data_IF_917667710891
#
_entry.id   IF_917667710891
#
_cell.length_a   1.000
_cell.length_b   1.000
_cell.length_c   1.000
_cell.angle_alpha   90.00
_cell.angle_beta   90.00
_cell.angle_gamma   90.00
#
_symmetry.space_group_name_H-M   'P 1'
#
loop_
_entity.id
_entity.type
_entity.pdbx_description
1 polymer ?
#
# COMPACT_ATOMS: atom_id res chain seq x y z
N UNK A 1 -12.59 6.30 22.03
CA UNK A 1 -12.99 5.53 23.91
C UNK A 1 -11.36 6.13 24.44
N UNK A 2 -11.47 5.57 26.04
CA UNK A 2 -11.17 6.64 26.48
C UNK A 2 -9.67 5.40 26.44
N UNK A 3 -8.19 6.27 27.21
CA UNK A 3 -7.97 7.18 26.96
C UNK A 3 -8.21 8.23 25.70
N UNK A 4 -8.25 8.01 25.12
CA UNK A 4 -7.85 8.86 23.68
C UNK A 4 -9.03 10.83 23.78
N UNK A 5 -10.05 10.27 24.49
CA UNK A 5 -11.17 11.27 24.77
C UNK A 5 -10.85 12.68 25.45
N UNK A 6 -9.49 12.12 26.04
CA UNK A 6 -9.39 13.37 27.29
C UNK A 6 -8.50 14.82 25.96
N UNK A 7 -9.10 15.92 26.50
CA UNK A 7 -8.67 17.06 25.64
C UNK A 7 -7.16 17.11 25.77
N UNK A 8 -6.61 17.17 26.33
CA UNK A 8 -4.99 16.86 26.13
C UNK A 8 -4.33 15.84 25.46
N UNK A 9 -4.95 14.76 25.31
CA UNK A 9 -4.66 13.49 24.36
C UNK A 9 -4.58 13.58 23.21
N UNK A 10 -3.61 13.25 21.87
CA UNK A 10 -3.74 13.09 20.75
C UNK A 10 -3.90 11.57 20.32
N UNK A 11 -5.22 11.93 19.45
CA UNK A 11 -6.04 10.71 19.42
C UNK A 11 -6.46 10.52 17.85
N UNK A 12 -5.63 9.21 17.27
CA UNK A 12 -5.06 9.05 15.87
C UNK A 12 -6.05 8.11 15.36
N UNK A 13 -6.76 8.17 14.54
CA UNK A 13 -7.93 7.77 13.37
C UNK A 13 -6.58 6.54 12.49
N UNK A 14 -6.89 5.42 12.50
CA UNK A 14 -6.54 4.50 11.57
C UNK A 14 -6.58 4.79 9.77
N UNK A 15 -5.80 5.09 9.05
CA UNK A 15 -5.55 5.17 7.47
C UNK A 15 -4.71 4.76 6.50
N UNK A 16 -5.22 4.16 5.49
CA UNK A 16 -4.01 3.65 4.80
C UNK A 16 -3.11 4.66 4.08
N UNK A 17 -2.02 3.43 4.17
CA UNK A 17 -0.99 4.52 3.97
C UNK A 17 -0.82 5.19 2.42
N UNK A 18 0.12 5.80 1.94
CA UNK A 18 0.02 5.82 -0.11
C UNK A 18 0.67 4.44 -0.46
N UNK A 19 1.62 3.76 0.24
CA UNK A 19 1.97 2.59 -0.67
C UNK A 19 1.64 1.28 0.41
N UNK A 20 1.76 0.22 -0.45
CA UNK A 20 1.27 -1.22 0.36
C UNK A 20 2.68 -2.19 -0.29
N UNK A 21 2.90 -2.83 0.62
CA UNK A 21 3.91 -4.12 -0.01
C UNK A 21 3.91 -4.51 -0.94
N UNK A 22 4.80 -4.99 -2.06
CA UNK A 22 4.65 -5.41 -3.50
C UNK A 22 5.49 -6.90 -3.51
N UNK A 23 5.34 -7.63 -4.05
CA UNK A 23 6.19 -8.40 -4.59
C UNK A 23 7.14 -8.19 -5.50
N UNK A 24 8.84 -8.54 -5.26
CA UNK A 24 9.43 -8.02 -6.31
C UNK A 24 10.40 -9.70 -6.94
N UNK A 25 10.74 -9.36 -8.33
CA UNK A 25 11.49 -10.11 -8.82
C UNK A 25 13.00 -9.47 -9.17
N UNK A 26 14.33 -9.38 -8.93
CA UNK A 26 15.45 -9.49 -9.38
C UNK A 26 15.74 -9.36 -10.31
N UNK A 27 16.34 -8.75 -11.58
CA UNK A 27 16.70 -8.79 -12.86
C UNK A 27 18.11 -8.44 -13.12
N UNK A 28 18.97 -9.52 -13.99
CA UNK A 28 19.45 -8.63 -14.69
C UNK A 28 19.75 -8.69 -16.55
N UNK A 29 20.13 -7.33 -16.41
CA UNK A 29 19.81 -6.63 -17.66
C UNK A 29 20.61 -5.94 -18.54
N UNK A 30 20.66 -5.51 -19.52
CA UNK A 30 21.79 -4.54 -20.22
C UNK A 30 21.65 -2.92 -19.76
N UNK A 31 20.04 -2.73 -19.50
CA UNK A 31 19.71 -1.57 -18.93
C UNK A 31 20.32 -1.17 -17.92
N UNK A 32 20.77 -2.11 -17.47
CA UNK A 32 21.49 -1.49 -15.85
C UNK A 32 19.00 -1.35 -14.89
N UNK A 33 18.73 -2.11 -15.19
CA UNK A 33 17.60 -2.47 -14.61
C UNK A 33 17.64 -3.73 -13.60
N UNK A 34 17.44 -3.23 -12.32
CA UNK A 34 17.56 -4.75 -11.11
C UNK A 34 16.73 -5.32 -10.45
N UNK A 35 15.23 -4.46 -11.00
CA UNK A 35 14.16 -5.01 -9.98
C UNK A 35 12.88 -4.34 -10.69
N UNK A 36 11.75 -6.02 -10.77
CA UNK A 36 10.50 -5.81 -11.56
C UNK A 36 9.24 -5.86 -10.23
N UNK A 37 8.79 -5.27 -10.55
CA UNK A 37 7.52 -5.47 -9.44
C UNK A 37 6.15 -5.88 -10.03
N UNK A 38 5.63 -6.90 -8.96
CA UNK A 38 4.44 -7.64 -9.54
C UNK A 38 4.19 -8.25 -7.80
N UNK A 39 3.15 -9.22 -8.41
CA UNK A 39 2.72 -10.46 -7.57
C UNK A 39 3.14 -11.70 -8.16
N UNK A 40 3.39 -12.31 -6.93
CA UNK A 40 3.84 -13.83 -7.42
C UNK A 40 2.66 -15.05 -7.17
N UNK A 41 2.65 -15.80 -8.24
CA UNK A 41 1.52 -16.66 -8.29
C UNK A 41 1.16 -17.40 -7.02
N UNK A 42 0.03 -17.94 -7.18
CA UNK A 42 -0.20 -18.69 -5.26
C UNK A 42 -0.33 -19.94 -5.13
N UNK A 43 -0.64 -20.95 -6.36
CA UNK A 43 -0.08 -22.51 -6.37
C UNK A 43 0.93 -22.71 -6.35
N UNK A 44 2.17 -22.17 -7.00
CA UNK A 44 3.19 -22.35 -6.34
C UNK A 44 3.74 -22.57 -5.27
N UNK A 45 4.83 -23.35 -5.13
CA UNK A 45 5.16 -23.50 -3.00
C UNK A 45 6.48 -22.70 -3.35
N UNK A 46 7.04 -21.68 -3.23
CA UNK A 46 8.36 -21.12 -3.17
C UNK A 46 9.07 -21.79 -2.44
N UNK A 47 8.50 -21.96 -1.43
CA UNK A 47 9.25 -22.45 0.04
C UNK A 47 9.66 -23.82 -0.25
N UNK A 48 10.04 -24.50 -0.85
CA UNK A 48 10.11 -25.85 -1.27
C UNK A 48 10.89 -25.85 -2.61
N UNK A 49 11.41 -24.56 -3.12
CA UNK A 49 11.21 -24.12 -4.66
C UNK A 49 13.10 -24.09 -4.58
N UNK A 50 14.32 -24.28 -4.99
CA UNK A 50 15.86 -24.17 -5.30
C UNK A 50 15.72 -23.07 -6.06
N UNK A 51 16.78 -22.65 -6.24
CA UNK A 51 17.51 -21.46 -6.18
C UNK A 51 17.56 -21.70 -8.12
N UNK A 52 17.73 -22.48 -8.82
CA UNK A 52 17.90 -22.97 -9.92
C UNK A 52 16.07 -22.70 -10.61
N UNK A 53 15.33 -23.05 -9.92
CA UNK A 53 14.00 -23.24 -10.03
C UNK A 53 13.28 -22.01 -10.20
N UNK A 54 13.73 -21.30 -9.50
CA UNK A 54 13.82 -19.19 -9.29
C UNK A 54 14.26 -18.56 -10.33
N UNK A 55 14.90 -18.78 -11.04
CA UNK A 55 15.90 -18.19 -12.08
C UNK A 55 16.22 -18.49 -13.36
N UNK A 56 15.88 -17.85 -14.20
CA UNK A 56 16.15 -18.19 -15.55
C UNK A 56 16.26 -16.79 -16.92
N UNK A 57 16.63 -17.21 -17.67
CA UNK A 57 16.02 -16.12 -18.83
C UNK A 57 15.16 -16.24 -19.17
N UNK A 58 14.74 -14.80 -19.91
CA UNK A 58 13.29 -14.32 -20.08
C UNK A 58 13.41 -14.18 -21.82
N UNK A 59 12.26 -15.21 -22.26
CA UNK A 59 12.57 -14.89 -23.37
C UNK A 59 10.36 -14.78 -24.06
N UNK A 60 10.28 -13.26 -25.14
CA UNK A 60 9.13 -13.45 -25.45
C UNK A 60 7.87 -14.69 -25.70
N UNK A 61 7.06 -14.62 -25.73
CA UNK A 61 6.09 -15.49 -26.19
C UNK A 61 5.60 -14.98 -27.96
N UNK A 62 5.35 -16.17 -28.37
CA UNK A 62 5.87 -15.96 -30.12
C UNK A 62 4.65 -15.00 -30.40
N UNK A 63 4.35 -14.00 -31.50
CA UNK A 63 3.43 -13.41 -31.80
C UNK A 63 2.25 -13.89 -31.91
N UNK A 64 2.09 -14.97 -32.44
CA UNK A 64 0.88 -16.01 -32.41
C UNK A 64 -0.15 -16.39 -31.08
N UNK A 65 1.21 -16.51 -30.15
CA UNK A 65 0.66 -16.77 -29.22
C UNK A 65 0.76 -16.13 -27.62
N UNK A 66 1.24 -14.81 -28.48
CA UNK A 66 1.65 -13.76 -27.37
C UNK A 66 0.82 -13.68 -25.84
N UNK A 67 -0.09 -14.07 -25.74
CA UNK A 67 -1.14 -14.20 -24.92
C UNK A 67 -1.13 -15.75 -23.82
N UNK A 68 -0.27 -16.96 -24.45
CA UNK A 68 -0.14 -17.93 -23.90
C UNK A 68 -1.52 -18.80 -23.82
N UNK A 69 -2.94 -18.41 -24.49
CA UNK A 69 -4.18 -19.06 -24.28
C UNK A 69 -4.19 -20.07 -25.16
N UNK A 70 -3.02 -20.29 -26.10
CA UNK A 70 -2.92 -21.91 -27.13
C UNK A 70 -1.98 -22.97 -26.18
N UNK A 71 -1.94 -24.05 -27.04
CA UNK A 71 -0.81 -24.51 -26.70
C UNK A 71 -0.09 -23.94 -28.25
N UNK A 72 1.31 -23.96 -27.97
CA UNK A 72 2.85 -23.62 -28.41
C UNK A 72 2.82 -24.48 -29.36
N UNK A 73 2.84 -24.26 -31.40
CA UNK A 73 3.70 -25.33 -31.75
C UNK A 73 4.97 -26.18 -31.32
N UNK A 74 5.35 -27.04 -32.11
CA UNK A 74 6.85 -27.77 -31.76
C UNK A 74 7.91 -27.25 -31.95
N UNK A 75 7.79 -26.35 -33.32
CA UNK A 75 8.69 -25.32 -33.69
C UNK A 75 8.68 -24.07 -32.42
N UNK A 76 7.95 -23.92 -32.06
CA UNK A 76 7.93 -22.15 -30.88
C UNK A 76 8.01 -22.84 -29.39
N UNK A 77 7.87 -23.93 -28.93
CA UNK A 77 8.43 -24.92 -27.59
C UNK A 77 10.15 -25.19 -28.35
N UNK A 78 10.25 -25.02 -29.24
CA UNK A 78 11.92 -25.41 -29.22
C UNK A 78 12.69 -24.00 -28.52
N UNK A 79 12.22 -22.66 -28.94
CA UNK A 79 12.34 -21.58 -28.56
C UNK A 79 12.06 -21.07 -27.01
N UNK A 80 11.35 -21.77 -26.19
CA UNK A 80 10.65 -21.65 -24.84
C UNK A 80 11.45 -22.39 -24.05
N UNK A 81 11.92 -23.82 -24.68
CA UNK A 81 12.34 -24.93 -23.47
C UNK A 81 13.68 -24.23 -22.54
N UNK A 82 13.42 -24.89 -21.42
CA UNK A 82 14.29 -24.23 -20.37
C UNK A 82 14.19 -22.99 -20.30
N UNK A 83 13.13 -22.16 -20.95
CA UNK A 83 13.37 -20.67 -20.60
C UNK A 83 12.21 -20.30 -19.54
N UNK A 84 12.33 -19.06 -19.27
CA UNK A 84 10.85 -17.94 -18.74
C UNK A 84 10.24 -17.44 -19.68
N UNK A 85 8.96 -17.46 -20.01
CA UNK A 85 8.21 -17.39 -20.84
C UNK A 85 7.46 -15.92 -20.64
N UNK A 86 8.10 -14.92 -21.20
CA UNK A 86 7.02 -13.49 -20.77
C UNK A 86 5.65 -13.63 -21.94
N UNK A 87 5.09 -12.95 -21.67
CA UNK A 87 3.83 -13.10 -22.65
C UNK A 87 2.79 -11.99 -21.86
N UNK A 88 1.79 -11.55 -22.68
CA UNK A 88 0.98 -10.61 -22.83
C UNK A 88 -0.27 -10.79 -22.17
N UNK A 89 -0.65 -9.56 -21.30
CA UNK A 89 -2.15 -9.83 -20.53
C UNK A 89 -3.07 -9.02 -21.53
N UNK A 90 -4.47 -9.71 -22.01
CA UNK A 90 -5.16 -9.35 -22.92
C UNK A 90 -6.67 -8.81 -22.09
N UNK A 91 -6.62 -8.45 -21.18
CA UNK A 91 -7.47 -8.60 -20.04
C UNK A 91 -7.80 -7.42 -19.66
N UNK A 92 -9.05 -6.31 -19.44
CA UNK A 92 -9.67 -6.10 -18.10
C UNK A 92 -10.22 -7.24 -17.15
N UNK A 93 -9.88 -7.05 -15.62
CA UNK A 93 -10.17 -7.93 -14.83
C UNK A 93 -11.58 -8.91 -14.49
N UNK A 94 -12.44 -8.37 -15.76
CA UNK A 94 -13.95 -9.18 -16.03
C UNK A 94 -13.80 -10.08 -16.99
N UNK A 95 -13.31 -10.25 -17.91
CA UNK A 95 -13.24 -11.54 -19.11
C UNK A 95 -12.26 -12.28 -19.38
N UNK A 96 -12.35 -13.38 -19.28
CA UNK A 96 -11.31 -14.20 -19.14
C UNK A 96 -11.14 -15.30 -20.40
N UNK A 97 -10.57 -14.75 -22.15
CA UNK A 97 -10.78 -15.64 -22.90
C UNK A 97 -9.64 -17.15 -22.35
N UNK A 98 -9.05 -16.92 -21.15
CA UNK A 98 -7.95 -18.00 -20.48
C UNK A 98 -7.75 -17.87 -19.38
N UNK A 99 -7.59 -17.96 -18.51
CA UNK A 99 -6.90 -17.85 -17.15
C UNK A 99 -5.67 -18.02 -16.61
N UNK A 100 -4.85 -17.49 -16.10
CA UNK A 100 -3.61 -17.90 -15.96
C UNK A 100 -3.19 -19.14 -15.39
N UNK A 101 -3.85 -20.17 -15.23
CA UNK A 101 -3.69 -21.49 -14.92
C UNK A 101 -3.12 -21.93 -16.56
N UNK A 102 -4.68 -21.61 -17.06
CA UNK A 102 -4.34 -22.55 -19.09
C UNK A 102 -2.89 -21.78 -19.62
N UNK A 103 -2.54 -20.99 -19.35
CA UNK A 103 -1.35 -20.23 -19.55
C UNK A 103 -0.17 -20.54 -19.47
N UNK A 104 -0.19 -21.18 -17.99
CA UNK A 104 1.02 -21.29 -16.97
C UNK A 104 1.29 -23.02 -17.58
N UNK A 105 -0.01 -23.20 -17.59
CA UNK A 105 0.24 -24.88 -18.38
C UNK A 105 0.46 -25.23 -19.61
N UNK A 106 0.17 -24.46 -20.74
CA UNK A 106 0.65 -24.02 -22.12
C UNK A 106 1.82 -24.29 -21.93
N UNK A 107 2.67 -23.02 -21.32
CA UNK A 107 4.37 -22.69 -21.05
C UNK A 107 4.96 -23.61 -20.50
N UNK A 108 4.12 -24.17 -19.86
CA UNK A 108 5.08 -26.05 -18.65
C UNK A 108 5.08 -26.91 -19.84
N UNK A 109 4.38 -26.43 -20.94
CA UNK A 109 4.12 -28.05 -21.80
C UNK A 109 5.16 -27.68 -23.06
N UNK A 110 5.08 -27.02 -23.03
CA UNK A 110 6.14 -26.41 -23.99
C UNK A 110 7.56 -26.56 -23.44
N UNK A 111 7.45 -26.54 -22.39
CA UNK A 111 9.19 -26.91 -21.72
C UNK A 111 9.73 -25.17 -21.34
N UNK A 112 8.96 -24.96 -21.21
CA UNK A 112 9.29 -23.43 -20.25
C UNK A 112 9.47 -23.80 -18.26
N UNK A 113 9.97 -23.16 -17.85
CA UNK A 113 10.55 -23.44 -16.76
C UNK A 113 9.81 -22.68 -15.71
N UNK A 114 9.46 -21.31 -16.34
CA UNK A 114 8.76 -19.82 -15.24
C UNK A 114 8.15 -19.08 -16.31
N UNK A 115 7.33 -18.12 -15.72
CA UNK A 115 6.55 -17.00 -16.14
C UNK A 115 6.81 -15.69 -15.70
N UNK A 116 6.79 -15.12 -16.75
CA UNK A 116 6.73 -13.30 -15.95
C UNK A 116 5.31 -12.91 -17.34
N UNK A 117 4.05 -12.88 -16.89
CA UNK A 117 3.13 -11.86 -17.01
C UNK A 117 3.09 -10.37 -17.19
N UNK A 118 2.83 -10.03 -18.13
CA UNK A 118 2.99 -8.26 -19.10
C UNK A 118 1.50 -8.17 -17.43
N UNK A 119 1.72 -6.38 -17.12
CA UNK A 119 0.16 -6.26 -16.26
C UNK A 119 -0.20 -5.09 -17.02
N UNK A 120 -1.18 -4.33 -16.71
CA UNK A 120 -1.79 -3.27 -16.96
C UNK A 120 -2.54 -2.12 -15.79
N UNK A 121 -2.04 -2.76 -14.86
CA UNK A 121 -2.15 -1.53 -13.25
C UNK A 121 -0.92 -1.77 -12.81
N UNK A 122 -0.80 -0.76 -11.99
CA UNK A 122 -0.08 -0.58 -10.78
C UNK A 122 -0.30 -1.18 -9.89
N UNK A 123 -1.51 -2.05 -9.55
CA UNK A 123 -2.19 -3.19 -8.14
C UNK A 123 -3.25 -3.73 -9.10
N UNK A 124 -3.25 -4.90 -8.64
CA UNK A 124 -4.26 -5.80 -8.89
C UNK A 124 -4.85 -6.18 -7.28
N UNK A 125 -6.04 -6.08 -7.10
CA UNK A 125 -6.87 -6.34 -6.26
C UNK A 125 -6.78 -8.30 -5.96
N UNK A 126 -7.08 -8.95 -7.47
CA UNK A 126 -6.98 -10.28 -7.30
C UNK A 126 -5.56 -10.98 -7.90
N UNK A 127 -4.89 -11.78 -6.77
CA UNK A 127 -4.02 -12.14 -7.35
C UNK A 127 -4.28 -13.49 -8.52
N UNK A 128 -2.48 -13.98 -9.23
CA UNK A 128 -2.83 -15.03 -10.17
C UNK A 128 -2.89 -16.45 -9.30
N UNK A 129 -3.37 -17.08 -10.27
CA UNK A 129 -3.40 -18.51 -10.08
C UNK A 129 -1.82 -19.11 -10.36
N UNK A 130 -1.93 -19.33 -11.56
CA UNK A 130 -0.77 -19.90 -12.22
C UNK A 130 -0.99 -21.47 -11.60
N UNK A 131 -0.05 -22.11 -11.85
CA UNK A 131 -0.10 -23.70 -11.74
C UNK A 131 0.58 -24.12 -10.39
N UNK A 132 0.97 -25.50 -10.24
CA UNK A 132 2.02 -25.75 -8.93
C UNK A 132 3.20 -25.76 -9.32
N UNK A 133 3.20 -26.19 -10.61
CA UNK A 133 4.35 -26.44 -11.45
C UNK A 133 5.84 -25.57 -11.76
N UNK A 134 5.20 -24.70 -11.61
CA UNK A 134 6.18 -23.45 -12.66
C UNK A 134 6.13 -21.99 -12.00
N UNK A 135 6.70 -21.21 -11.35
CA UNK A 135 6.90 -20.03 -10.67
C UNK A 135 6.44 -19.33 -11.74
N UNK A 136 5.47 -18.12 -11.22
CA UNK A 136 5.62 -17.17 -12.26
C UNK A 136 5.08 -15.61 -11.14
N UNK A 137 5.65 -14.75 -12.00
CA UNK A 137 5.11 -12.92 -11.45
C UNK A 137 4.26 -12.19 -12.73
N UNK A 138 3.27 -11.84 -12.07
CA UNK A 138 2.30 -10.84 -12.94
C UNK A 138 3.15 -9.64 -12.49
N UNK A 139 3.70 -8.90 -13.64
CA UNK A 139 4.03 -7.58 -13.66
C UNK A 139 3.48 -6.30 -13.29
N UNK A 140 3.37 -5.25 -12.22
CA UNK A 140 2.88 -3.82 -12.57
C UNK A 140 2.70 -3.32 -13.82
N UNK A 141 2.03 -2.42 -14.63
CA UNK A 141 1.80 -1.62 -16.10
C UNK A 141 3.50 -0.81 -15.99
N UNK A 142 4.01 0.00 -14.61
CA UNK A 142 5.05 0.29 -15.10
C UNK A 142 6.78 -1.12 -15.35
N UNK A 143 6.48 -1.92 -14.58
CA UNK A 143 7.61 -3.15 -14.68
C UNK A 143 7.61 -3.61 -16.02
N UNK A 144 5.89 -3.82 -16.52
CA UNK A 144 6.29 -4.41 -17.41
C UNK A 144 6.90 -3.66 -19.06
N UNK A 145 6.83 -2.67 -18.96
CA UNK A 145 7.27 -1.41 -19.78
C UNK A 145 8.77 -1.30 -19.43
N UNK A 146 9.46 -1.70 -18.31
CA UNK A 146 10.53 -1.39 -17.84
C UNK A 146 11.36 -2.69 -18.97
N UNK A 147 10.69 -4.24 -18.50
CA UNK A 147 11.29 -5.27 -18.86
C UNK A 147 11.23 -5.17 -20.09
N UNK A 148 9.97 -4.71 -20.97
CA UNK A 148 9.83 -4.97 -22.86
C UNK A 148 10.91 -4.28 -23.05
N UNK A 149 11.21 -3.04 -22.35
CA UNK A 149 12.90 -2.30 -22.76
C UNK A 149 13.80 -2.52 -22.84
N UNK A 150 13.78 -3.43 -21.67
CA UNK A 150 15.24 -4.21 -21.37
C UNK A 150 15.58 -5.89 -22.23
N UNK A 151 14.33 -6.27 -22.51
CA UNK A 151 14.24 -7.63 -23.90
C UNK A 151 14.67 -7.33 -25.10
N UNK A 152 14.20 -5.46 -25.42
CA UNK A 152 14.50 -5.19 -26.62
C UNK A 152 16.05 -5.07 -26.82
N UNK A 153 16.70 -4.64 -25.68
CA UNK A 153 17.53 -4.02 -25.43
C UNK A 153 18.68 -5.30 -25.47
N UNK A 154 18.24 -6.42 -25.07
CA UNK A 154 19.15 -7.66 -24.76
C UNK A 154 18.70 -8.65 -23.58
N UNK A 155 19.19 -9.95 -23.65
CA UNK A 155 18.88 -10.73 -22.85
C UNK A 155 18.68 -10.49 -21.22
N UNK A 156 17.86 -10.80 -20.74
CA UNK A 156 17.35 -10.51 -19.29
C UNK A 156 16.79 -12.36 -18.92
N UNK A 157 17.78 -12.19 -17.36
CA UNK A 157 17.54 -12.98 -16.74
C UNK A 157 16.45 -12.31 -15.57
N UNK A 158 15.88 -13.42 -15.05
CA UNK A 158 14.68 -13.01 -13.80
C UNK A 158 15.36 -14.00 -12.77
N UNK A 159 15.41 -13.40 -11.26
CA UNK A 159 15.41 -14.36 -10.00
C UNK A 159 14.36 -13.88 -9.05
N UNK A 160 13.36 -14.59 -8.51
CA UNK A 160 12.51 -14.81 -7.76
C UNK A 160 12.84 -15.09 -6.53
N UNK A 161 12.82 -14.48 -5.23
CA UNK A 161 13.62 -15.43 -3.76
C UNK A 161 12.14 -15.02 -2.71
N UNK A 162 11.82 -15.66 -1.68
CA UNK A 162 10.79 -15.77 -0.83
C UNK A 162 11.03 -14.28 0.14
N UNK A 163 12.79 -13.93 0.21
CA UNK A 163 12.75 -12.43 0.35
C UNK A 163 12.62 -11.57 -0.12
N UNK A 164 12.02 -11.50 -1.50
CA UNK A 164 11.69 -10.91 -1.98
C UNK A 164 10.12 -10.20 -2.12
N UNK A 165 9.56 -11.40 -1.81
CA UNK A 165 8.40 -11.10 -1.19
C UNK A 165 7.93 -9.83 -0.50
N UNK A 166 6.82 -9.19 -0.57
CA UNK A 166 6.48 -7.98 -0.12
C UNK A 166 7.82 -6.81 0.52
N UNK A 167 8.91 -7.14 -0.38
CA UNK A 167 10.02 -6.49 -0.24
C UNK A 167 9.79 -4.98 -0.86
N UNK A 168 9.21 -4.71 -1.93
CA UNK A 168 9.03 -3.51 -2.99
C UNK A 168 7.50 -2.81 -2.19
N UNK A 169 7.60 -1.54 -2.31
CA UNK A 169 6.63 -0.58 -2.54
C UNK A 169 5.95 -0.02 -3.63
N UNK A 170 4.71 -0.65 -3.85
CA UNK A 170 3.80 -0.61 -4.75
C UNK A 170 2.69 0.80 -4.43
N UNK A 171 2.00 1.38 -5.06
CA UNK A 171 0.59 2.64 -4.62
C UNK A 171 -0.40 1.83 -3.99
N UNK A 172 -1.04 2.28 -3.31
CA UNK A 172 -2.21 1.86 -2.46
C UNK A 172 -3.27 1.70 -2.67
N UNK A 173 -4.53 0.83 -3.09
CA UNK A 173 -5.81 1.21 -4.07
C UNK A 173 -6.61 2.18 -3.19
N UNK A 174 -6.61 2.06 -1.97
CA UNK A 174 -7.19 2.73 -0.97
C UNK A 174 -6.10 4.05 -0.20
N UNK A 175 -5.11 3.86 -1.19
CA UNK A 175 -4.34 5.20 -0.67
C UNK A 175 -4.77 6.61 0.15
N UNK A 176 -4.34 7.10 1.35
CA UNK A 176 -5.55 7.65 2.28
C UNK A 176 -6.62 7.35 2.53
N UNK A 177 -7.31 6.14 2.13
CA UNK A 177 -8.60 6.26 2.55
C UNK A 177 -8.70 5.76 4.12
N UNK A 178 -9.69 5.86 4.61
CA UNK A 178 -9.88 5.40 6.06
C UNK A 178 -10.27 4.10 6.91
N UNK A 179 -9.35 3.40 6.88
CA UNK A 179 -10.01 1.98 7.58
C UNK A 179 -11.28 1.65 8.52
N UNK A 180 -11.88 0.86 7.99
CA UNK A 180 -13.12 0.83 8.70
C UNK A 180 -13.42 0.48 9.83
N UNK A 181 -12.41 -0.54 10.08
CA UNK A 181 -11.89 -0.23 11.58
C UNK A 181 -12.00 0.86 12.74
N UNK A 182 -11.03 1.93 12.59
CA UNK A 182 -11.07 3.24 13.17
C UNK A 182 -12.48 3.50 13.64
N UNK A 183 -11.97 3.84 14.67
CA UNK A 183 -13.12 4.18 15.85
C UNK A 183 -13.76 5.51 15.03
N UNK A 184 -15.17 5.83 15.56
CA UNK A 184 -16.19 6.85 15.32
C UNK A 184 -15.87 8.25 16.39
N UNK A 185 -15.56 8.87 16.79
CA UNK A 185 -16.05 9.83 17.95
C UNK A 185 -16.91 11.27 17.91
N UNK A 186 -17.54 10.85 18.61
CA UNK A 186 -17.77 12.11 19.41
C UNK A 186 -18.11 11.64 21.08
N UNK A 187 -17.57 11.81 22.04
CA UNK A 187 -17.24 11.19 22.82
C UNK A 187 -17.68 12.15 24.12
N UNK A 188 -18.72 11.72 25.35
CA UNK A 188 -18.05 12.79 26.42
C UNK A 188 -19.49 13.69 26.35
N UNK A 189 -19.68 14.04 27.37
CA UNK A 189 -20.50 15.81 27.66
C UNK A 189 -19.93 16.68 27.39
N UNK A 190 -18.54 16.74 26.82
CA UNK A 190 -17.78 17.91 26.43
C UNK A 190 -17.68 18.49 25.17
N UNK A 191 -18.15 17.55 24.28
CA UNK A 191 -18.35 18.05 22.89
C UNK A 191 -17.31 17.77 21.61
N UNK A 192 -16.06 17.24 22.45
CA UNK A 192 -14.94 17.17 21.79
C UNK A 192 -15.13 16.50 20.31
N UNK A 193 -14.49 17.08 19.79
CA UNK A 193 -14.20 16.19 18.30
C UNK A 193 -13.44 15.65 18.41
N UNK A 194 -13.48 14.30 18.23
CA UNK A 194 -12.00 13.07 18.39
C UNK A 194 -12.40 12.06 17.08
N UNK A 195 -11.44 11.38 16.48
CA UNK A 195 -10.22 11.55 16.82
C UNK A 195 -9.57 12.99 16.33
N UNK A 196 -8.43 13.82 16.86
CA UNK A 196 -7.77 14.92 16.48
C UNK A 196 -7.26 14.76 14.93
N UNK A 197 -6.60 13.47 14.55
CA UNK A 197 -5.90 13.39 13.04
C UNK A 197 -6.08 12.07 12.59
N UNK A 198 -5.47 11.78 11.75
CA UNK A 198 -4.99 10.21 11.20
C UNK A 198 -3.82 10.29 10.74
N UNK A 199 -3.59 8.94 10.73
CA UNK A 199 -2.19 8.39 10.39
C UNK A 199 -2.51 7.04 9.92
N UNK A 200 -1.08 6.46 8.69
CA UNK A 200 -0.94 5.47 8.26
C UNK A 200 -0.86 3.93 9.37
N UNK A 201 -2.04 3.32 9.46
CA UNK A 201 -1.92 2.04 10.27
C UNK A 201 -2.16 0.63 9.88
N UNK A 202 -2.50 0.74 8.53
CA UNK A 202 -3.12 -0.24 7.83
C UNK A 202 -1.91 -1.02 7.25
N UNK A 203 -1.77 -2.46 7.24
CA UNK A 203 -0.37 -2.87 6.94
C UNK A 203 0.90 -2.59 6.94
N UNK A 204 0.95 -1.88 8.07
CA UNK A 204 2.48 -1.87 8.98
C UNK A 204 3.14 -2.15 9.42
N UNK A 205 4.59 -2.66 8.87
CA UNK A 205 5.27 -3.50 8.68
C UNK A 205 6.62 -2.93 9.72
N UNK A 206 6.75 -3.69 10.60
CA UNK A 206 8.18 -3.17 11.84
C UNK A 206 8.88 -4.41 12.11
N UNK A 207 9.18 -3.82 13.20
CA UNK A 207 10.20 -5.26 13.74
C UNK A 207 9.75 -6.41 14.18
N UNK A 208 9.94 -7.35 14.34
CA UNK A 208 8.98 -8.39 14.92
C UNK A 208 9.80 -8.65 16.17
N UNK A 209 8.93 -8.52 17.30
CA UNK A 209 9.93 -8.80 18.59
C UNK A 209 10.59 -10.35 18.81
N UNK A 210 11.79 -10.74 19.54
CA UNK A 210 12.11 -11.46 19.96
C UNK A 210 12.73 -12.40 18.32
N UNK A 211 13.24 -12.24 17.07
CA UNK A 211 13.46 -12.54 15.90
C UNK A 211 15.14 -11.94 15.28
N UNK A 212 15.14 -11.07 15.68
CA UNK A 212 16.50 -10.53 15.33
C UNK A 212 16.08 -9.21 13.92
N UNK A 213 16.30 -10.01 12.65
CA UNK A 213 15.58 -8.78 11.96
C UNK A 213 14.98 -9.20 10.73
N UNK A 214 14.02 -9.55 11.48
CA UNK A 214 12.38 -10.16 10.89
C UNK A 214 11.26 -8.61 11.00
N UNK A 215 10.68 -8.66 9.90
CA UNK A 215 9.48 -7.83 10.15
C UNK A 215 8.04 -8.96 10.46
N UNK A 216 7.44 -7.89 10.95
CA UNK A 216 5.92 -8.42 11.24
C UNK A 216 4.81 -7.25 10.55
N UNK A 217 3.27 -7.74 9.81
CA UNK A 217 2.32 -6.55 9.44
C UNK A 217 1.66 -6.98 10.31
N UNK A 218 1.41 -5.57 11.04
CA UNK A 218 0.27 -5.17 11.69
C UNK A 218 -0.29 -4.14 11.29
N UNK A 219 -2.28 -4.16 11.36
CA UNK A 219 -3.08 -3.41 11.46
C UNK A 219 -4.04 -3.20 12.25
N UNK A 220 -4.31 -1.58 12.74
CA UNK A 220 -5.15 -0.94 13.38
C UNK A 220 -4.37 0.34 14.26
N UNK A 221 -5.51 1.27 14.71
CA UNK A 221 -5.06 1.98 15.28
C UNK A 221 -4.00 2.40 16.40
N UNK A 222 -3.42 1.07 16.45
CA UNK A 222 -2.51 1.36 17.53
C UNK A 222 -0.86 1.01 16.90
N UNK A 223 -0.85 0.90 15.24
CA UNK A 223 0.36 1.23 14.15
C UNK A 223 0.28 2.33 13.67
N UNK A 224 -1.17 3.20 13.73
CA UNK A 224 -1.46 4.47 13.33
C UNK A 224 -0.20 5.79 14.73
N UNK A 225 -0.63 5.45 15.87
CA UNK A 225 -0.19 6.19 16.89
C UNK A 225 1.27 6.21 17.15
N UNK A 226 1.91 5.58 16.50
CA UNK A 226 3.30 5.33 16.96
C UNK A 226 3.85 6.23 15.25
N UNK A 227 2.85 5.96 14.38
CA UNK A 227 3.86 6.68 13.26
C UNK A 227 3.60 8.87 13.72
N UNK A 228 2.24 8.97 14.44
CA UNK A 228 2.29 10.09 14.70
C UNK A 228 3.44 10.61 16.08
N UNK A 229 3.78 9.69 16.86
CA UNK A 229 4.48 9.84 17.85
C UNK A 229 5.69 10.19 17.35
N UNK A 230 6.26 9.03 16.52
CA UNK A 230 7.66 9.48 15.50
C UNK A 230 7.93 10.71 14.93
N UNK A 231 6.68 11.52 14.60
CA UNK A 231 6.26 13.16 14.24
C UNK A 231 6.47 13.57 15.13
N UNK A 232 5.61 13.47 16.05
CA UNK A 232 5.93 14.40 17.23
C UNK A 232 7.40 14.78 17.65
N UNK A 233 7.84 13.86 17.79
CA UNK A 233 9.29 13.68 18.15
C UNK A 233 10.60 14.36 17.69
N UNK A 234 9.84 14.37 15.62
CA UNK A 234 10.73 15.79 14.89
C UNK A 234 10.28 16.75 15.01
N UNK A 235 8.97 17.03 15.13
CA UNK A 235 8.35 18.69 16.05
C UNK A 235 9.67 18.83 17.01
N UNK A 236 9.60 18.03 17.98
CA UNK A 236 10.35 18.47 19.49
C UNK A 236 12.05 18.59 19.05
N UNK A 237 12.43 18.01 17.79
CA UNK A 237 13.62 18.01 17.74
C UNK A 237 13.85 19.79 16.80
N UNK A 238 12.93 19.73 16.14
CA UNK A 238 12.85 21.12 15.36
C UNK A 238 12.74 22.27 16.26
N UNK A 239 11.66 22.25 17.45
CA UNK A 239 11.16 23.30 18.03
C UNK A 239 11.30 22.97 19.57
N UNK A 240 12.43 23.02 20.04
CA UNK A 240 13.13 22.97 21.25
C UNK A 240 12.50 23.48 22.71
N UNK A 241 11.58 24.49 21.86
CA UNK A 241 10.97 25.31 23.18
C UNK A 241 9.08 25.30 23.09
N UNK A 242 9.02 24.31 22.02
CA UNK A 242 7.29 24.06 22.26
C UNK A 242 6.89 22.78 23.63
N UNK A 243 6.07 23.47 24.02
CA UNK A 243 5.41 22.84 25.24
C UNK A 243 4.28 21.69 24.48
N UNK A 244 3.97 20.23 25.27
CA UNK A 244 2.88 19.86 24.74
C UNK A 244 1.91 19.80 23.59
N UNK A 245 1.31 21.13 23.85
CA UNK A 245 0.15 21.77 23.40
C UNK A 245 0.84 22.17 22.13
N UNK A 246 1.58 23.05 22.26
CA UNK A 246 2.10 23.44 20.62
C UNK A 246 2.86 22.32 19.78
N UNK A 247 3.04 21.12 20.00
CA UNK A 247 3.48 20.04 19.72
C UNK A 247 2.31 19.77 18.76
N UNK A 248 1.14 19.08 20.01
CA UNK A 248 -0.31 18.79 19.52
C UNK A 248 -0.70 19.64 18.45
N UNK A 249 -0.48 21.08 17.99
CA UNK A 249 -1.29 21.74 17.69
C UNK A 249 -0.38 22.16 16.08
N UNK A 250 1.22 22.10 16.38
CA UNK A 250 1.84 21.80 15.09
C UNK A 250 1.52 20.64 14.12
N UNK A 251 1.23 19.44 14.96
CA UNK A 251 0.59 18.61 14.58
C UNK A 251 -0.63 18.28 13.47
N UNK A 252 -1.64 18.87 14.30
CA UNK A 252 -2.84 19.32 13.72
C UNK A 252 -3.07 20.24 12.52
N UNK A 253 -2.15 21.19 12.67
CA UNK A 253 -2.63 22.05 12.03
C UNK A 253 -1.88 21.96 10.48
N UNK A 254 -0.87 21.37 10.80
CA UNK A 254 -0.27 20.89 9.72
C UNK A 254 -0.58 19.46 8.80
N UNK A 255 -1.46 18.75 9.77
CA UNK A 255 -2.55 17.66 8.61
C UNK A 255 -2.84 18.07 7.22
N UNK A 256 -2.65 17.44 6.71
CA UNK A 256 -3.22 17.54 5.14
C UNK A 256 -4.64 16.79 4.82
N UNK A 257 -5.50 17.88 4.41
CA UNK A 257 -7.27 17.33 4.09
C UNK A 257 -6.74 17.43 2.36
N UNK A 258 -8.25 16.97 1.90
CA UNK A 258 -9.03 15.80 2.59
C UNK A 258 -9.26 14.74 2.37
N UNK A 259 -8.96 13.23 3.42
CA UNK A 259 -8.58 12.09 3.94
C UNK A 259 -10.38 12.07 2.66
N UNK A 260 -10.28 10.74 1.64
CA UNK A 260 -11.50 10.66 0.58
C UNK A 260 -11.99 9.17 0.81
N UNK A 261 -12.97 8.79 0.57
CA UNK A 261 -13.18 7.07 0.45
C UNK A 261 -12.68 6.93 -0.92
N UNK A 262 -13.14 5.94 -1.27
CA UNK A 262 -13.04 5.50 -3.00
C UNK A 262 -13.95 5.78 -3.85
N UNK A 263 -15.06 6.74 -3.35
CA UNK A 263 -15.86 7.74 -4.01
C UNK A 263 -15.67 8.61 -4.64
N UNK A 264 -14.22 9.14 -3.74
CA UNK A 264 -14.00 10.50 -3.82
C UNK A 264 -14.70 11.37 -2.64
N UNK A 265 -15.27 11.15 -1.85
CA UNK A 265 -16.27 11.75 -0.78
C UNK A 265 -15.24 11.89 0.56
N UNK A 266 -15.08 13.07 0.90
CA UNK A 266 -14.45 13.80 2.08
C UNK A 266 -15.24 12.81 3.37
N UNK A 267 -14.93 11.79 4.31
CA UNK A 267 -14.99 11.87 5.49
C UNK A 267 -15.27 13.12 6.84
N UNK A 268 -16.16 13.08 7.43
CA UNK A 268 -16.28 14.34 8.43
C UNK A 268 -15.63 13.75 9.36
N UNK A 269 -15.52 15.17 9.98
CA UNK A 269 -14.05 15.34 10.94
C UNK A 269 -13.98 14.60 12.29
N UNK A 270 -15.41 14.01 12.74
CA UNK A 270 -15.57 13.37 13.28
C UNK A 270 -14.96 11.88 13.36
N UNK A 271 -14.10 11.56 12.33
CA UNK A 271 -13.34 10.47 11.39
C UNK A 271 -12.10 10.89 11.07
N UNK A 272 -12.05 12.11 10.82
CA UNK A 272 -10.30 12.23 10.62
C UNK A 272 -9.34 13.16 11.08
N UNK A 273 -10.53 13.89 12.19
CA UNK A 273 -9.78 15.08 12.68
C UNK A 273 -9.29 16.10 11.60
N UNK A 274 -8.31 16.65 11.69
CA UNK A 274 -7.98 17.43 10.77
C UNK A 274 -7.13 16.91 9.74
N UNK A 275 -7.04 15.74 9.27
CA UNK A 275 -6.46 14.80 7.94
C UNK A 275 -5.17 13.83 8.27
N UNK A 276 -4.71 13.92 7.57
CA UNK A 276 -3.79 12.65 7.74
C UNK A 276 -2.19 13.60 8.01
N UNK A 277 -1.62 12.84 8.66
CA UNK A 277 0.02 13.87 9.39
C UNK A 277 0.25 14.00 8.22
N UNK A 278 1.27 15.40 8.34
CA UNK A 278 2.11 15.54 7.12
C UNK A 278 3.50 15.30 8.14
N UNK A 279 4.14 14.98 8.53
CA UNK A 279 5.71 15.46 9.02
C UNK A 279 6.15 16.24 8.27
N UNK A 280 6.46 17.11 7.27
CA UNK A 280 7.22 18.06 6.76
C UNK A 280 6.53 19.09 6.86
N UNK A 281 5.37 19.70 6.95
CA UNK A 281 4.15 20.90 7.40
C UNK A 281 4.03 20.46 8.73
N UNK A 282 4.36 19.76 9.71
CA UNK A 282 4.28 20.02 10.83
C UNK A 282 5.48 20.13 11.51
N UNK A 283 6.87 20.00 10.57
CA UNK A 283 8.33 20.51 11.03
C UNK A 283 8.74 21.64 10.78
N UNK A 284 7.54 22.12 9.71
CA UNK A 284 7.75 23.82 8.96
C UNK A 284 7.26 24.46 9.35
N UNK A 285 6.37 24.37 10.33
CA UNK A 285 5.01 24.87 10.97
C UNK A 285 5.71 25.93 11.71
N UNK A 286 5.78 27.61 10.89
CA UNK A 286 5.95 28.68 11.64
C UNK A 286 5.14 29.71 12.31
N UNK A 287 4.06 28.92 12.18
CA UNK A 287 2.26 29.06 13.06
C UNK A 287 1.43 28.55 13.49
N UNK A 288 1.35 28.07 14.65
CA UNK A 288 0.49 27.30 15.43
C UNK A 288 -0.69 27.98 16.00
N UNK A 289 -2.00 27.25 15.69
CA UNK A 289 -3.21 27.88 16.35
C UNK A 289 -4.10 27.32 17.32
N UNK A 290 -4.13 26.99 18.13
CA UNK A 290 -4.65 26.82 19.87
C UNK A 290 -5.74 27.97 20.33
N UNK A 291 -6.36 27.16 21.34
CA UNK A 291 -7.10 28.07 22.14
C UNK A 291 -6.81 28.47 23.67
N UNK A 292 -7.04 30.05 23.14
CA UNK A 292 -5.54 30.40 24.14
C UNK A 292 -6.19 30.06 26.23
N UNK A 293 -7.47 30.20 26.04
CA UNK A 293 -8.08 30.01 27.45
C UNK A 293 -8.06 28.59 27.99
N UNK A 294 -8.15 27.74 26.87
CA UNK A 294 -8.18 25.90 26.80
C UNK A 294 -7.09 25.65 26.44
N UNK A 295 -5.70 25.80 26.52
CA UNK A 295 -4.38 25.63 25.44
C UNK A 295 -4.29 24.03 25.04
N UNK A 296 -4.85 23.12 26.07
CA UNK A 296 -5.49 21.61 25.56
C UNK A 296 -6.14 21.60 24.79
N UNK A 297 -6.79 22.36 24.07
CA UNK A 297 -7.72 22.37 23.24
C UNK A 297 -7.26 23.39 21.45
N UNK A 298 -6.75 22.14 20.96
CA UNK A 298 -6.44 22.88 19.53
C UNK A 298 -7.63 22.83 18.61
N UNK A 299 -8.54 22.30 18.85
CA UNK A 299 -9.68 22.36 17.97
C UNK A 299 -10.59 23.34 18.87
N UNK A 300 -11.39 24.26 18.00
CA UNK A 300 -12.42 25.19 18.13
C UNK A 300 -13.89 24.26 18.29
N UNK A 301 -14.48 23.60 19.42
CA UNK A 301 -15.79 22.68 19.01
C UNK A 301 -17.19 23.46 20.10
N UNK A 302 -17.75 23.93 19.22
CA UNK A 302 -19.32 24.31 19.61
C UNK A 302 -19.98 23.79 20.99
N UNK A 303 -19.49 22.61 20.71
CA UNK A 303 -20.61 21.56 21.62
C UNK A 303 -21.63 21.07 20.70
N UNK A 304 -22.61 20.28 21.54
CA UNK A 304 -23.71 20.19 20.87
C UNK A 304 -24.69 21.10 20.23
N UNK A 305 -25.06 21.22 19.03
CA UNK A 305 -25.56 22.04 18.70
C UNK A 305 -27.20 21.56 18.41
N UNK A 306 -28.77 21.46 18.91
CA UNK A 306 -29.60 21.04 19.00
C UNK A 306 -30.77 22.41 18.02
N UNK A 307 -31.26 21.52 17.03
CA UNK A 307 -32.00 22.67 16.03
C UNK A 307 -33.47 22.29 16.16
N UNK A 308 -34.21 22.86 16.48
CA UNK A 308 -35.41 22.88 16.85
C UNK A 308 -36.27 24.11 15.07
N UNK A 309 -37.24 23.60 14.61
CA UNK A 309 -38.12 24.65 13.85
C UNK A 309 -38.70 25.84 14.50
N UNK A 310 -38.78 25.50 15.42
CA UNK A 310 -39.75 26.54 16.09
C UNK A 310 -38.86 27.62 16.88
N UNK A 311 -37.13 27.00 17.64
CA UNK A 311 -36.67 27.86 18.53
C UNK A 311 -35.60 27.99 18.14
N UNK A 312 -34.56 27.70 16.81
CA UNK A 312 -33.60 27.92 16.00
C UNK A 312 -32.46 27.21 16.30
N UNK A 313 -31.17 27.35 16.44
CA UNK A 313 -30.26 26.62 16.78
C UNK A 313 -30.07 26.98 18.21
N UNK A 314 -29.77 25.91 18.93
CA UNK A 314 -29.41 26.71 20.85
C UNK A 314 -28.53 25.53 20.99
N UNK A 315 -27.49 26.35 22.10
CA UNK A 315 -26.47 25.72 22.21
C UNK A 315 -26.72 24.64 23.71
N UNK A 316 -26.37 23.31 23.88
CA UNK A 316 -26.44 22.52 25.09
C UNK A 316 -25.26 22.44 25.28
N UNK A 317 -24.86 22.62 26.85
CA UNK A 317 -23.63 22.93 27.03
C UNK A 317 -23.52 21.22 27.90
#
# INVERSE_FOLDING_TARGET
GSPANAAAALSVANAYGSTQPIDRARVTTKTGLEWLQGDYSVNFDYSKASADQLRGEVVAAPKRNRYACEAFTAEEAKALKGKWVYFEWDQDDLSFPCGSKVRFDNVQAAGGVGVVMAGKAERYTIGIGGNATIPGLRLTASSTKDLEKALAAGPVTVEMNLDYKASGRGPHSHAFDLNSSSARGQHGSDGFIKPDLAAPGTEIVSAAVGTGNKGVSFTGTSMATPHVAGVAALVMQAHQDYNPQMIKAALMNGASTPIKNEQGAQYAVDRVGTGMVNARAAVDAKVIAYDAKTPERVSTAFGVLEYTPDSGIQTVQ
#
